data_IF_881692441746
#
_entry.id   IF_881692441746
#
_cell.length_a   1.000
_cell.length_b   1.000
_cell.length_c   1.000
_cell.angle_alpha   90.00
_cell.angle_beta   90.00
_cell.angle_gamma   90.00
#
_symmetry.space_group_name_H-M   'P 1'
#
loop_
_entity.id
_entity.type
_entity.pdbx_description
1 polymer ?
#
# COMPACT_ATOMS: atom_id res chain seq x y z
N UNK A 1 -54.02 -28.26 7.52
CA UNK A 1 -52.97 -29.06 7.55
C UNK A 1 -52.31 -29.54 6.41
N UNK A 2 -51.19 -29.06 6.57
CA UNK A 2 -49.86 -29.22 5.55
C UNK A 2 -49.78 -30.48 4.63
N UNK A 3 -49.55 -30.61 3.79
CA UNK A 3 -49.31 -31.90 3.11
C UNK A 3 -48.06 -32.48 3.52
N UNK A 4 -48.06 -33.93 3.08
CA UNK A 4 -46.70 -34.79 3.83
C UNK A 4 -45.84 -35.03 2.57
N UNK A 5 -44.38 -35.21 2.69
CA UNK A 5 -43.10 -35.04 1.65
C UNK A 5 -43.49 -36.66 1.20
N UNK A 6 -42.75 -36.80 -0.14
CA UNK A 6 -42.80 -38.17 -1.07
C UNK A 6 -41.63 -38.88 -0.32
N UNK A 7 -41.32 -39.93 -0.31
CA UNK A 7 -39.73 -40.96 0.03
C UNK A 7 -39.50 -41.13 -0.74
N UNK A 8 -39.31 -40.79 -2.35
CA UNK A 8 -38.36 -41.01 -3.56
C UNK A 8 -37.14 -40.51 -3.85
N UNK A 9 -35.92 -40.41 -3.48
CA UNK A 9 -34.39 -40.16 -3.91
C UNK A 9 -33.16 -39.95 -3.18
N UNK A 10 -33.31 -41.18 -2.63
CA UNK A 10 -31.90 -41.26 -2.22
C UNK A 10 -30.45 -41.56 -3.11
N UNK A 11 -29.38 -40.80 -2.91
CA UNK A 11 -28.26 -41.15 -3.62
C UNK A 11 -27.76 -42.38 -3.47
N UNK A 12 -27.05 -43.37 -4.64
CA UNK A 12 -26.46 -44.50 -4.77
C UNK A 12 -25.10 -43.67 -4.34
N UNK A 13 -24.46 -44.61 -3.57
CA UNK A 13 -23.08 -44.46 -2.85
C UNK A 13 -22.65 -45.45 -3.76
N UNK A 14 -21.23 -45.28 -4.81
CA UNK A 14 -20.40 -46.36 -5.29
C UNK A 14 -18.91 -46.74 -4.62
N UNK A 15 -18.51 -47.88 -4.36
CA UNK A 15 -17.54 -47.95 -3.29
C UNK A 15 -16.42 -47.62 -4.00
N UNK A 16 -15.59 -47.16 -3.57
CA UNK A 16 -13.91 -46.80 -4.39
C UNK A 16 -13.48 -48.11 -3.88
N UNK A 17 -12.89 -48.51 -5.36
CA UNK A 17 -11.53 -49.62 -5.28
C UNK A 17 -9.94 -49.25 -5.13
N UNK A 18 -9.71 -49.83 -3.48
CA UNK A 18 -8.38 -49.80 -3.47
C UNK A 18 -7.92 -50.61 -4.09
N UNK A 19 -6.22 -49.90 -4.51
CA UNK A 19 -5.64 -50.47 -5.47
C UNK A 19 -4.10 -50.93 -4.60
N UNK A 20 -3.52 -52.34 -4.57
CA UNK A 20 -2.22 -52.63 -3.77
C UNK A 20 -1.36 -51.42 -3.79
N UNK A 21 -0.78 -51.32 -3.24
CA UNK A 21 0.63 -50.88 -3.01
C UNK A 21 1.63 -52.20 -3.11
N UNK A 22 2.57 -52.28 -4.39
CA UNK A 22 3.73 -53.07 -4.04
C UNK A 22 5.03 -52.74 -3.80
N UNK A 23 5.34 -52.93 -2.40
CA UNK A 23 6.61 -53.10 -2.28
C UNK A 23 7.51 -53.85 -3.46
N UNK A 24 8.90 -53.08 -3.92
CA UNK A 24 10.21 -53.64 -4.24
C UNK A 24 11.46 -53.34 -3.56
N UNK A 25 11.83 -54.48 -2.98
CA UNK A 25 13.11 -54.51 -2.15
C UNK A 25 14.26 -54.77 -3.23
N UNK A 26 15.56 -54.06 -3.38
CA UNK A 26 16.74 -54.89 -3.66
C UNK A 26 17.69 -53.22 -3.72
N UNK A 27 18.90 -53.13 -3.37
CA UNK A 27 20.02 -54.07 -3.08
C UNK A 27 20.67 -53.11 -2.23
N UNK A 28 21.44 -53.51 -1.86
CA UNK A 28 23.24 -53.04 -1.20
C UNK A 28 24.04 -53.96 -2.15
N UNK A 29 24.32 -52.18 -2.42
CA UNK A 29 26.20 -52.12 -3.48
C UNK A 29 27.31 -51.56 -2.53
N UNK A 30 28.25 -51.93 -1.94
CA UNK A 30 29.20 -52.10 -1.36
C UNK A 30 30.64 -50.98 -1.76
N UNK A 31 30.84 -50.24 -0.44
CA UNK A 31 32.25 -49.74 -0.76
C UNK A 31 33.55 -49.88 -1.65
N UNK A 32 34.35 -49.01 -2.21
CA UNK A 32 35.12 -48.68 -1.87
C UNK A 32 36.01 -47.64 -1.63
N UNK A 33 36.53 -47.80 -0.96
CA UNK A 33 37.18 -46.57 -0.21
C UNK A 33 38.86 -46.52 -1.22
N UNK A 34 38.95 -45.15 -2.20
CA UNK A 34 40.40 -45.28 -2.48
C UNK A 34 40.81 -44.01 -1.84
N UNK A 35 41.89 -43.91 -0.61
CA UNK A 35 42.21 -42.75 0.25
C UNK A 35 43.67 -42.27 -1.40
N UNK A 36 43.36 -40.83 -1.96
CA UNK A 36 44.18 -40.27 -2.79
C UNK A 36 44.14 -39.34 -1.82
N UNK A 37 46.01 -38.88 -1.30
CA UNK A 37 46.68 -37.62 -1.14
C UNK A 37 46.03 -36.18 -1.23
N UNK A 38 46.37 -35.50 0.05
CA UNK A 38 46.01 -33.83 0.19
C UNK A 38 47.09 -33.21 -0.32
N UNK A 39 46.81 -32.90 -1.27
CA UNK A 39 47.57 -31.53 -1.77
C UNK A 39 46.76 -30.11 -1.59
N UNK A 40 47.28 -29.59 -0.09
CA UNK A 40 46.73 -28.40 0.10
C UNK A 40 46.84 -27.63 -0.93
N UNK A 41 45.66 -26.84 -1.64
CA UNK A 41 46.21 -25.92 -2.67
C UNK A 41 44.95 -24.87 -1.45
N UNK A 42 45.96 -23.94 -1.39
CA UNK A 42 45.69 -22.58 -0.73
C UNK A 42 44.01 -21.97 -1.61
N UNK A 43 42.94 -22.40 -1.22
CA UNK A 43 41.53 -22.00 -1.64
C UNK A 43 41.20 -20.61 -1.25
N UNK A 44 41.46 -19.94 -2.17
CA UNK A 44 41.43 -18.19 -1.84
C UNK A 44 39.77 -18.67 -2.32
N UNK A 45 38.67 -17.77 -1.60
CA UNK A 45 37.72 -17.33 -1.59
C UNK A 45 37.26 -17.45 -2.41
N UNK A 46 36.03 -18.02 -2.91
CA UNK A 46 35.33 -17.60 -4.75
C UNK A 46 34.82 -15.99 -4.34
N UNK A 47 35.14 -15.07 -4.96
CA UNK A 47 34.45 -14.19 -5.22
C UNK A 47 32.99 -13.73 -4.40
N UNK A 48 32.96 -13.27 -3.38
CA UNK A 48 31.77 -13.35 -2.36
C UNK A 48 30.30 -12.95 -3.02
N UNK A 49 29.14 -13.93 -2.97
CA UNK A 49 27.85 -13.51 -2.80
C UNK A 49 27.90 -12.46 -2.23
N UNK A 50 27.07 -11.34 -2.87
CA UNK A 50 26.48 -10.21 -2.31
C UNK A 50 26.08 -10.63 -1.10
N UNK A 51 26.87 -10.17 -0.21
CA UNK A 51 26.12 -10.53 1.26
C UNK A 51 25.33 -9.89 1.40
N UNK A 52 23.60 -10.42 1.82
CA UNK A 52 22.71 -9.35 2.41
C UNK A 52 23.22 -8.32 3.13
N UNK A 53 22.38 -7.17 2.83
CA UNK A 53 23.03 -6.45 4.29
C UNK A 53 22.72 -6.70 5.63
N UNK A 54 23.89 -6.98 6.36
CA UNK A 54 24.00 -7.21 8.33
C UNK A 54 22.86 -6.38 9.00
N UNK A 55 22.74 -5.34 8.30
CA UNK A 55 21.38 -4.18 9.02
C UNK A 55 19.74 -4.81 8.78
N UNK A 56 19.16 -5.08 9.96
CA UNK A 56 17.79 -4.98 9.48
C UNK A 56 17.41 -4.12 9.81
N UNK A 57 16.09 -3.94 9.48
CA UNK A 57 14.66 -2.79 9.57
C UNK A 57 13.76 -3.19 11.11
N UNK A 58 14.06 -1.58 11.41
CA UNK A 58 13.19 -1.99 12.87
C UNK A 58 11.79 -2.07 12.21
N UNK A 59 11.08 -3.16 11.97
CA UNK A 59 10.06 -3.75 11.61
C UNK A 59 9.31 -3.62 12.89
N UNK A 60 7.89 -3.01 12.89
CA UNK A 60 6.68 -3.15 14.00
C UNK A 60 6.65 -5.06 14.14
N UNK A 61 6.87 -4.81 15.83
CA UNK A 61 5.75 -5.86 16.27
C UNK A 61 4.59 -6.68 15.81
N UNK A 62 3.63 -5.97 15.42
CA UNK A 62 2.38 -5.93 14.70
C UNK A 62 2.30 -5.94 13.98
N UNK A 63 0.85 -6.28 13.07
CA UNK A 63 0.59 -5.90 11.84
C UNK A 63 1.41 -5.99 10.66
N UNK A 64 1.38 -5.55 9.88
CA UNK A 64 2.09 -5.64 8.61
C UNK A 64 2.94 -3.97 8.19
N UNK A 65 4.34 -4.48 7.43
CA UNK A 65 4.74 -3.29 6.63
C UNK A 65 5.73 -4.23 6.12
N UNK A 66 5.81 -2.97 4.61
CA UNK A 66 6.65 -3.12 3.45
C UNK A 66 7.74 -2.01 3.20
N UNK A 67 8.40 -2.12 2.64
CA UNK A 67 10.00 -1.33 2.14
C UNK A 67 10.20 -1.48 1.18
N UNK A 68 10.34 -0.51 -0.08
CA UNK A 68 10.76 0.00 -1.02
C UNK A 68 11.82 1.12 -1.57
N UNK A 69 13.05 0.69 -1.89
CA UNK A 69 14.05 2.36 -2.31
C UNK A 69 13.30 2.40 -4.30
N UNK A 70 12.75 3.22 -4.89
CA UNK A 70 13.25 2.40 -6.38
C UNK A 70 14.77 3.34 -6.81
N UNK A 71 14.62 2.88 -8.13
CA UNK A 71 15.71 3.22 -8.42
C UNK A 71 17.35 2.26 -7.78
N UNK A 72 17.09 1.23 -7.22
CA UNK A 72 18.14 0.17 -6.79
C UNK A 72 17.78 -1.08 -7.45
N UNK A 73 16.84 -1.04 -8.39
CA UNK A 73 16.51 -2.80 -8.94
C UNK A 73 16.52 -3.70 -7.64
N UNK A 74 16.57 -5.08 -7.60
CA UNK A 74 16.38 -6.04 -6.22
C UNK A 74 16.60 -5.38 -5.41
N UNK A 75 17.79 -5.12 -5.52
CA UNK A 75 18.49 -4.26 -4.01
C UNK A 75 17.22 -3.17 -3.52
N UNK A 76 16.48 -2.57 -3.75
CA UNK A 76 15.71 -1.75 -3.66
C UNK A 76 14.51 -2.18 -2.55
N UNK A 77 14.04 -3.82 -2.95
CA UNK A 77 12.90 -4.47 -1.97
C UNK A 77 13.62 -4.79 -0.78
N UNK A 78 13.09 -3.97 0.50
CA UNK A 78 14.13 -4.09 1.44
C UNK A 78 13.10 -5.24 2.00
N UNK A 79 11.99 -5.51 1.53
CA UNK A 79 11.23 -6.51 2.12
C UNK A 79 9.53 -6.12 2.44
N UNK A 80 8.99 -7.10 3.00
CA UNK A 80 7.91 -6.99 4.19
C UNK A 80 8.06 -7.83 5.49
N UNK A 81 7.37 -7.13 6.12
CA UNK A 81 6.79 -8.00 7.63
C UNK A 81 6.01 -7.90 8.10
N UNK A 82 5.67 -9.21 8.75
CA UNK A 82 3.87 -9.47 9.35
C UNK A 82 3.29 -10.45 8.65
N UNK A 83 2.11 -10.68 8.95
CA UNK A 83 1.00 -11.85 8.07
C UNK A 83 0.64 -10.91 6.90
N UNK A 84 0.27 -11.90 6.02
CA UNK A 84 -0.05 -11.85 4.54
C UNK A 84 -1.77 -11.45 4.45
N UNK A 85 -2.05 -11.79 5.66
CA UNK A 85 -3.68 -11.98 5.17
C UNK A 85 -4.32 -10.45 5.17
N UNK A 86 -5.13 -9.99 4.16
CA UNK A 86 -5.47 -8.71 4.12
C UNK A 86 -6.28 -8.42 5.50
N UNK A 87 -5.79 -7.08 6.12
CA UNK A 87 -6.57 -6.33 6.92
C UNK A 87 -7.19 -5.12 6.16
N UNK A 88 -8.31 -4.47 7.92
CA UNK A 88 -8.49 -3.42 7.11
C UNK A 88 -7.78 -2.38 6.73
N UNK A 89 -7.89 -1.00 5.96
CA UNK A 89 -6.98 0.05 5.44
C UNK A 89 -7.23 1.59 5.84
N UNK A 90 -8.81 1.48 6.39
CA UNK A 90 -9.18 2.81 6.63
C UNK A 90 -8.86 3.92 5.36
N UNK A 91 -8.62 5.08 5.53
CA UNK A 91 -8.61 6.03 4.53
C UNK A 91 -7.18 5.76 3.99
N UNK A 92 -6.38 4.86 4.00
CA UNK A 92 -5.20 4.62 2.76
C UNK A 92 -5.67 4.11 1.54
N UNK A 93 -7.11 3.78 1.76
CA UNK A 93 -8.30 3.11 0.39
C UNK A 93 -8.31 4.48 -0.75
N UNK A 94 -7.93 5.95 -0.11
CA UNK A 94 -8.23 6.61 -0.76
C UNK A 94 -6.96 7.40 -1.65
N UNK A 95 -6.03 6.51 -2.05
CA UNK A 95 -4.87 6.38 -2.76
C UNK A 95 -5.74 5.85 -3.45
N UNK A 96 -5.93 4.69 -3.78
CA UNK A 96 -6.68 3.93 -4.88
C UNK A 96 -7.45 4.97 -5.59
N UNK A 97 -8.45 5.90 -4.19
CA UNK A 97 -9.52 6.58 -5.54
C UNK A 97 -8.70 7.71 -5.87
N UNK A 98 -7.93 8.03 -5.79
CA UNK A 98 -7.06 9.54 -6.36
C UNK A 98 -6.23 8.88 -7.37
N UNK A 99 -6.00 7.50 -7.92
CA UNK A 99 -5.15 7.27 -8.95
C UNK A 99 -5.77 7.10 -9.49
N UNK A 100 -7.28 6.16 -9.66
CA UNK A 100 -8.26 5.89 -10.21
C UNK A 100 -8.97 7.26 -11.46
N UNK A 101 -9.12 8.32 -10.18
CA UNK A 101 -9.15 9.18 -10.48
C UNK A 101 -8.16 10.02 -11.94
N UNK A 102 -6.99 10.03 -11.06
CA UNK A 102 -5.98 10.58 -12.34
C UNK A 102 -5.67 10.19 -13.00
N UNK A 103 -5.81 8.59 -13.20
CA UNK A 103 -5.94 7.50 -14.28
C UNK A 103 -6.55 8.03 -15.55
N UNK A 104 -8.12 8.54 -15.17
CA UNK A 104 -8.89 8.73 -16.44
C UNK A 104 -9.35 9.64 -16.27
N UNK A 105 -8.74 11.04 -15.61
CA UNK A 105 -8.85 12.66 -15.61
C UNK A 105 -7.61 12.85 -15.25
N UNK A 106 -6.55 12.48 -16.26
CA UNK A 106 -5.03 13.43 -15.95
C UNK A 106 -4.84 14.50 -15.92
N UNK A 107 -4.38 14.96 -14.85
CA UNK A 107 -4.27 16.55 -14.75
C UNK A 107 -2.71 16.93 -15.06
N UNK A 108 -2.29 18.07 -16.24
CA UNK A 108 -1.40 18.35 -16.27
C UNK A 108 -0.44 19.11 -15.05
N UNK A 109 0.42 19.39 -15.38
CA UNK A 109 1.31 19.49 -14.06
C UNK A 109 0.75 21.41 -14.62
N UNK A 110 0.13 21.86 -13.22
CA UNK A 110 -0.24 23.23 -12.49
C UNK A 110 -1.36 23.42 -13.06
N UNK A 111 -2.58 22.53 -13.84
CA UNK A 111 -3.88 23.38 -14.05
C UNK A 111 -4.96 22.05 -12.82
N UNK A 112 -6.22 22.92 -12.83
CA UNK A 112 -6.53 22.64 -11.68
C UNK A 112 -7.71 21.90 -11.83
N UNK A 113 -7.69 21.22 -13.48
CA UNK A 113 -8.54 20.06 -14.04
C UNK A 113 -10.00 20.57 -14.37
N UNK A 114 -11.25 19.82 -14.60
CA UNK A 114 -12.47 20.31 -14.61
C UNK A 114 -12.75 20.75 -13.23
N UNK A 115 -13.94 21.68 -13.51
CA UNK A 115 -14.82 22.14 -12.63
C UNK A 115 -16.14 21.22 -11.87
N UNK A 116 -16.01 20.30 -11.34
CA UNK A 116 -16.91 19.38 -10.21
C UNK A 116 -17.87 20.18 -9.23
N UNK A 117 -19.55 19.91 -9.63
CA UNK A 117 -20.23 20.60 -9.14
C UNK A 117 -20.38 19.26 -7.88
N UNK A 118 -20.37 20.49 -6.62
CA UNK A 118 -20.88 19.32 -5.48
C UNK A 118 -21.83 18.73 -5.32
N UNK A 119 -22.43 17.69 -5.33
CA UNK A 119 -23.82 17.10 -5.03
C UNK A 119 -24.64 16.95 -4.16
N UNK A 120 -26.10 16.88 -3.96
CA UNK A 120 -26.69 16.90 -2.17
C UNK A 120 -25.89 16.32 -1.31
N UNK A 121 -25.89 14.95 -1.37
CA UNK A 121 -25.22 13.76 -1.28
C UNK A 121 -23.71 14.36 -0.24
N UNK A 122 -22.48 15.16 -1.11
CA UNK A 122 -21.27 15.15 -0.62
C UNK A 122 -21.66 16.35 0.49
N UNK A 123 -23.30 17.35 0.37
CA UNK A 123 -23.01 18.77 0.96
C UNK A 123 -23.61 17.53 2.02
N UNK A 124 -24.73 17.11 2.12
CA UNK A 124 -25.23 16.60 3.04
C UNK A 124 -24.59 15.76 4.39
N UNK A 125 -23.27 15.10 3.75
CA UNK A 125 -22.68 14.21 4.48
C UNK A 125 -21.47 14.91 4.83
N UNK A 126 -21.08 16.67 4.99
CA UNK A 126 -20.43 17.22 5.31
C UNK A 126 -20.68 17.40 6.92
N UNK A 127 -21.74 17.49 7.43
CA UNK A 127 -22.09 17.32 8.81
C UNK A 127 -22.03 16.17 9.64
N UNK A 128 -21.13 15.43 9.13
CA UNK A 128 -21.29 13.98 9.91
C UNK A 128 -20.45 14.47 10.97
N UNK A 129 -20.76 13.88 12.16
CA UNK A 129 -19.91 13.75 13.45
C UNK A 129 -19.20 12.22 13.83
N UNK A 130 -19.14 11.84 12.85
CA UNK A 130 -18.61 10.46 13.21
C UNK A 130 -17.47 9.99 12.22
N UNK A 131 -17.40 10.59 11.25
CA UNK A 131 -16.14 10.60 10.18
C UNK A 131 -15.51 11.71 10.03
N UNK A 132 -13.94 11.28 8.94
CA UNK A 132 -13.73 12.79 8.53
C UNK A 132 -14.37 13.35 7.46
N UNK A 133 -15.19 14.13 7.59
CA UNK A 133 -15.67 15.50 6.55
C UNK A 133 -15.16 16.86 6.46
N UNK A 134 -15.54 17.27 5.17
CA UNK A 134 -14.39 18.72 4.68
C UNK A 134 -16.30 19.62 4.14
N UNK A 135 -16.13 20.50 4.80
CA UNK A 135 -17.65 21.54 4.54
C UNK A 135 -17.26 21.82 2.89
N UNK A 136 -18.74 21.40 2.51
CA UNK A 136 -19.42 21.61 1.04
C UNK A 136 -20.72 21.94 1.11
N UNK A 137 -20.58 22.63 0.07
CA UNK A 137 -21.95 23.43 -0.60
C UNK A 137 -22.44 22.88 -1.60
N UNK A 138 -23.66 22.83 -1.68
CA UNK A 138 -24.31 22.05 -2.42
C UNK A 138 -24.31 22.60 -3.90
N UNK A 139 -23.83 22.74 -5.06
CA UNK A 139 -24.18 23.24 -5.93
C UNK A 139 -22.68 23.91 -6.30
N UNK A 140 -21.73 23.81 -5.13
CA UNK A 140 -20.49 24.70 -5.57
C UNK A 140 -19.87 24.10 -6.43
N UNK A 141 -18.80 24.94 -7.09
CA UNK A 141 -18.21 24.14 -8.20
C UNK A 141 -16.69 23.94 -8.02
N UNK A 142 -15.92 22.71 -7.54
CA UNK A 142 -14.59 22.83 -7.07
C UNK A 142 -14.08 21.94 -8.38
N UNK A 143 -12.54 22.68 -8.61
CA UNK A 143 -11.82 22.17 -9.86
C UNK A 143 -11.50 20.58 -8.70
N UNK A 144 -11.00 19.12 -10.21
CA UNK A 144 -10.61 18.38 -9.56
C UNK A 144 -9.07 17.92 -8.32
N UNK A 145 -8.69 18.95 -9.17
CA UNK A 145 -7.55 19.45 -8.29
C UNK A 145 -7.45 19.63 -6.71
N UNK A 146 -8.45 20.41 -7.06
CA UNK A 146 -9.08 20.85 -5.41
C UNK A 146 -9.74 20.30 -4.67
N UNK A 147 -10.57 18.82 -5.08
CA UNK A 147 -11.18 18.46 -4.60
C UNK A 147 -10.29 16.83 -4.07
N UNK A 148 -9.31 17.35 -4.98
CA UNK A 148 -8.22 15.84 -4.66
C UNK A 148 -7.31 16.40 -3.63
N UNK A 149 -6.85 17.45 -3.05
CA UNK A 149 -6.57 18.23 -1.58
C UNK A 149 -7.49 17.85 -0.71
N UNK A 150 -8.57 18.51 -1.30
CA UNK A 150 -9.92 17.78 0.31
C UNK A 150 -10.50 16.40 0.50
N UNK A 151 -9.72 15.76 -0.41
CA UNK A 151 -9.98 14.52 0.14
C UNK A 151 -8.81 13.50 0.68
N UNK A 152 -7.38 14.19 -0.03
CA UNK A 152 -5.99 13.52 0.27
C UNK A 152 -5.65 14.17 1.79
N UNK A 153 -5.44 15.57 2.01
CA UNK A 153 -4.60 16.35 2.96
C UNK A 153 -5.41 16.30 4.41
N UNK A 154 -6.70 16.23 4.18
CA UNK A 154 -7.38 16.25 5.39
C UNK A 154 -8.37 14.96 5.61
N UNK A 155 -8.42 14.39 4.64
CA UNK A 155 -8.79 13.28 4.38
C UNK A 155 -10.50 13.12 4.67
N UNK A 156 -10.90 14.16 3.47
CA UNK A 156 -12.09 14.17 3.28
C UNK A 156 -12.84 12.77 2.75
N UNK A 157 -13.92 12.04 3.64
CA UNK A 157 -14.84 10.71 3.18
C UNK A 157 -15.69 11.70 2.04
N UNK A 158 -16.54 12.66 2.14
CA UNK A 158 -17.53 12.78 1.21
C UNK A 158 -16.85 12.98 0.13
N UNK A 159 -16.05 14.11 0.14
CA UNK A 159 -15.02 13.87 -1.15
C UNK A 159 -14.74 13.13 -2.07
N UNK A 160 -14.29 11.76 -1.03
CA UNK A 160 -13.69 10.74 -2.09
C UNK A 160 -15.22 9.90 -2.91
N UNK A 161 -16.24 9.95 -1.52
CA UNK A 161 -17.53 9.68 -2.12
C UNK A 161 -18.15 10.52 -3.69
N UNK A 162 -17.99 12.05 -3.38
CA UNK A 162 -18.36 13.07 -4.50
C UNK A 162 -17.54 12.44 -6.20
N UNK A 163 -15.95 12.45 -5.65
CA UNK A 163 -14.92 12.08 -6.97
C UNK A 163 -15.38 10.79 -7.74
N UNK A 164 -15.79 9.95 -6.74
CA UNK A 164 -16.26 8.67 -7.37
C UNK A 164 -17.56 8.54 -7.94
N UNK A 165 -18.70 9.08 -7.37
CA UNK A 165 -19.58 9.61 -8.44
C UNK A 165 -19.81 10.22 -9.57
N UNK A 166 -18.88 11.25 -9.68
CA UNK A 166 -18.86 12.21 -10.59
C UNK A 166 -17.85 11.29 -11.73
N UNK A 167 -17.03 10.76 -11.57
CA UNK A 167 -16.39 9.27 -12.34
C UNK A 167 -17.21 8.05 -12.87
N UNK A 168 -17.56 8.00 -12.12
CA UNK A 168 -18.40 6.40 -12.65
C UNK A 168 -19.96 6.74 -12.84
N UNK A 169 -20.51 7.73 -11.74
CA UNK A 169 -22.36 8.02 -11.73
C UNK A 169 -22.30 7.11 -10.88
N UNK A 170 -21.69 6.49 -9.75
CA UNK A 170 -21.73 6.03 -8.73
C UNK A 170 -21.10 4.98 -8.17
N UNK A 171 -21.05 5.26 -6.60
CA UNK A 171 -19.93 5.15 -5.75
C UNK A 171 -19.92 2.83 -6.49
N UNK A 172 -20.58 2.62 -6.06
CA UNK A 172 -20.68 0.89 -6.73
C UNK A 172 -20.11 0.65 -7.86
N UNK A 173 -20.41 1.17 -9.04
CA UNK A 173 -19.28 1.46 -10.35
C UNK A 173 -18.31 1.83 -10.16
N UNK A 174 -17.82 3.08 -9.23
CA UNK A 174 -16.19 3.08 -8.94
C UNK A 174 -15.43 2.60 -8.52
N UNK A 175 -16.03 1.63 -7.32
CA UNK A 175 -16.17 0.42 -6.39
C UNK A 175 -15.24 -0.91 -7.68
N UNK A 176 -15.94 -0.95 -8.48
CA UNK A 176 -15.59 -1.93 -9.68
C UNK A 176 -14.35 -1.61 -10.36
N UNK A 177 -14.62 0.05 -10.53
CA UNK A 177 -12.93 0.70 -11.32
C UNK A 177 -12.00 0.34 -9.97
N UNK A 178 -12.15 0.54 -8.96
CA UNK A 178 -10.95 0.60 -7.98
C UNK A 178 -10.66 -1.41 -8.16
N UNK A 179 -11.49 -2.41 -7.46
CA UNK A 179 -10.96 -3.49 -7.97
C UNK A 179 -10.52 -4.02 -9.33
N UNK A 180 -10.58 -3.49 -10.41
CA UNK A 180 -10.18 -4.26 -11.87
C UNK A 180 -8.61 -3.18 -11.47
N UNK A 181 -8.41 -1.95 -11.25
CA UNK A 181 -7.22 -1.05 -10.97
C UNK A 181 -6.26 -1.99 -10.02
N UNK A 182 -6.50 -2.58 -8.90
CA UNK A 182 -6.09 -3.25 -8.10
C UNK A 182 -5.69 -4.64 -8.94
N UNK A 183 -6.57 -5.39 -9.34
CA UNK A 183 -6.31 -6.66 -10.60
C UNK A 183 -5.06 -6.47 -11.42
N UNK A 184 -5.14 -5.46 -12.18
CA UNK A 184 -3.92 -4.64 -13.04
C UNK A 184 -2.65 -4.50 -12.50
N UNK A 185 -2.87 -4.21 -11.17
CA UNK A 185 -1.83 -3.68 -10.37
C UNK A 185 -0.81 -5.08 -10.03
N UNK A 186 -1.74 -6.14 -9.66
CA UNK A 186 -1.34 -7.12 -9.55
C UNK A 186 -1.62 -6.89 -7.76
N UNK A 187 -2.19 -6.63 -7.17
CA UNK A 187 -2.79 -6.31 -5.75
C UNK A 187 -3.76 -7.75 -5.30
N UNK A 188 -3.31 -8.59 -5.57
CA UNK A 188 -3.98 -9.83 -5.19
C UNK A 188 -5.35 -10.26 -4.09
N UNK A 189 -4.32 -9.47 -3.64
CA UNK A 189 -5.08 -9.57 -1.42
C UNK A 189 -5.54 -8.25 -1.76
N UNK A 190 -6.45 -7.74 -2.33
CA UNK A 190 -6.74 -6.28 -1.82
C UNK A 190 -8.23 -6.34 -2.69
N UNK A 191 -9.33 -6.25 -1.47
CA UNK A 191 -10.81 -5.76 -1.83
C UNK A 191 -11.20 -4.19 -1.43
N UNK A 192 -11.42 -3.72 -2.49
CA UNK A 192 -12.48 -2.40 -2.30
C UNK A 192 -13.60 -2.48 -2.26
N UNK A 193 -14.24 -1.91 -1.40
CA UNK A 193 -15.71 -1.75 -0.99
C UNK A 193 -16.39 -0.41 -0.89
N UNK A 194 -15.85 0.32 -0.61
CA UNK A 194 -15.93 2.01 -0.66
C UNK A 194 -14.99 3.12 -1.07
N UNK A 195 -15.16 4.11 -1.82
CA UNK A 195 -13.98 4.94 -2.11
C UNK A 195 -13.20 5.81 -1.18
N UNK A 196 -13.86 5.94 0.12
CA UNK A 196 -13.49 6.18 1.91
C UNK A 196 -12.61 5.61 2.36
N UNK A 197 -12.94 4.29 2.10
CA UNK A 197 -12.03 3.35 3.52
C UNK A 197 -12.38 3.45 4.93
N UNK A 198 -14.19 3.94 4.79
CA UNK A 198 -14.71 4.28 5.86
C UNK A 198 -15.32 2.30 6.19
N UNK A 199 -15.73 1.40 5.35
CA UNK A 199 -15.95 0.41 5.37
C UNK A 199 -14.87 -0.70 5.78
N UNK A 200 -15.20 -1.29 6.77
CA UNK A 200 -13.79 -2.30 7.34
C UNK A 200 -13.88 -3.60 6.80
N UNK A 201 -14.29 -3.64 5.62
CA UNK A 201 -14.94 -4.80 4.61
C UNK A 201 -13.29 -4.54 3.01
N UNK A 202 -13.09 -2.97 3.29
CA UNK A 202 -12.23 -2.72 2.34
C UNK A 202 -10.86 -3.41 2.72
N UNK A 203 -10.08 -4.06 2.43
CA UNK A 203 -9.10 -4.68 3.30
C UNK A 203 -8.32 -4.77 2.12
N UNK A 204 -6.54 -4.89 2.57
CA UNK A 204 -5.18 -4.81 1.86
C UNK A 204 -4.40 -5.35 2.50
N UNK A 205 -2.92 -5.59 2.07
CA UNK A 205 -1.59 -6.22 2.56
C UNK A 205 -0.65 -5.02 2.33
N UNK A 206 0.05 -4.82 3.10
CA UNK A 206 0.93 -3.71 2.97
C UNK A 206 1.96 -3.79 2.21
N UNK A 207 2.31 -5.24 1.27
CA UNK A 207 2.80 -5.80 -0.30
C UNK A 207 1.98 -5.00 -1.50
N UNK A 208 0.67 -5.28 -0.74
CA UNK A 208 -0.32 -4.91 -2.04
C UNK A 208 -0.35 -2.77 -2.10
N UNK A 209 -0.60 -2.56 -1.33
CA UNK A 209 -0.54 -0.79 -1.33
C UNK A 209 0.69 -0.14 -1.80
N UNK A 210 2.07 -1.60 -1.26
CA UNK A 210 3.28 -0.65 -2.21
C UNK A 210 3.44 -0.78 -3.24
N UNK A 211 3.11 -1.65 -4.23
CA UNK A 211 2.48 -1.99 -5.59
C UNK A 211 1.91 -0.73 -5.89
N UNK A 212 0.47 -0.03 -5.36
CA UNK A 212 -0.17 0.85 -5.50
C UNK A 212 0.48 2.43 -5.17
N UNK A 213 1.68 2.48 -4.41
CA UNK A 213 2.26 3.85 -4.23
C UNK A 213 3.58 3.95 -5.15
N UNK A 214 4.11 2.61 -5.90
CA UNK A 214 5.10 3.38 -6.43
C UNK A 214 4.39 3.38 -8.38
N UNK A 215 3.05 3.56 -8.16
CA UNK A 215 2.97 3.48 -9.57
C UNK A 215 2.37 4.83 -9.33
N UNK A 216 1.62 5.47 -8.25
CA UNK A 216 0.95 6.31 -7.97
C UNK A 216 1.61 7.38 -7.59
N UNK A 217 2.77 7.43 -7.30
CA UNK A 217 3.58 8.05 -6.83
C UNK A 217 4.71 9.11 -8.11
N UNK A 218 4.42 8.03 -9.41
CA UNK A 218 4.95 8.63 -10.32
C UNK A 218 3.98 9.66 -11.00
N UNK A 219 2.92 10.19 -10.94
CA UNK A 219 2.01 10.99 -10.76
C UNK A 219 2.69 12.20 -10.21
N UNK A 220 3.29 13.89 -10.58
CA UNK A 220 3.27 14.83 -9.94
C UNK A 220 2.54 15.58 -9.80
N UNK A 221 1.15 15.46 -9.90
CA UNK A 221 -0.12 16.21 -9.53
C UNK A 221 -0.42 15.45 -8.30
N UNK A 222 -0.49 14.08 -8.00
CA UNK A 222 -0.49 13.21 -7.14
C UNK A 222 0.16 13.60 -5.94
N UNK A 223 2.19 13.73 -6.29
CA UNK A 223 2.80 14.20 -5.33
C UNK A 223 2.97 15.35 -4.50
N UNK A 224 2.45 16.11 -5.69
CA UNK A 224 2.14 18.13 -5.25
C UNK A 224 1.31 17.79 -4.16
N UNK A 225 -0.08 17.31 -4.16
CA UNK A 225 -1.14 17.17 -3.08
C UNK A 225 -0.32 16.58 -2.24
N UNK A 226 -0.04 15.14 -2.31
CA UNK A 226 -0.21 14.78 -1.18
C UNK A 226 1.49 15.44 0.24
N UNK A 227 2.24 15.63 -0.39
CA UNK A 227 3.01 16.78 0.09
C UNK A 227 2.80 17.77 1.20
N UNK A 228 1.50 18.36 0.45
CA UNK A 228 0.89 19.72 1.30
C UNK A 228 0.98 19.38 3.02
N UNK A 229 1.31 20.11 4.15
CA UNK A 229 1.44 20.42 5.18
C UNK A 229 -0.18 20.99 5.65
N UNK A 230 -1.10 21.76 4.61
CA UNK A 230 -1.90 21.74 4.72
C UNK A 230 -2.74 22.51 3.60
N UNK A 231 -4.26 22.31 3.45
CA UNK A 231 -5.24 23.13 2.33
C UNK A 231 -6.12 24.13 3.21
N UNK A 232 -7.35 24.96 2.44
CA UNK A 232 -8.51 25.50 3.21
C UNK A 232 -9.15 24.72 3.08
N UNK A 233 -9.88 25.28 3.70
CA UNK A 233 -11.75 24.97 3.74
C UNK A 233 -12.77 25.78 2.49
N UNK A 234 -13.27 25.46 1.57
CA UNK A 234 -13.88 26.08 0.25
C UNK A 234 -14.54 27.02 1.26
N UNK A 235 -14.76 28.34 0.56
CA UNK A 235 -15.45 29.58 0.80
C UNK A 235 -15.27 30.02 2.65
N UNK A 236 -13.74 29.83 3.26
CA UNK A 236 -13.92 30.06 3.86
C UNK A 236 -11.95 29.83 4.21
N UNK A 237 -11.54 31.25 5.19
CA UNK A 237 -9.90 31.16 5.32
C UNK A 237 -9.29 30.05 6.29
N UNK A 238 -10.08 28.97 6.63
CA UNK A 238 -10.04 28.22 7.63
C UNK A 238 -8.91 27.61 6.95
N UNK A 239 -7.95 26.54 8.05
CA UNK A 239 -6.60 25.86 7.25
C UNK A 239 -7.55 24.61 7.53
N UNK A 240 -6.75 23.47 6.59
CA UNK A 240 -7.02 22.00 7.20
C UNK A 240 -5.65 21.45 7.22
N UNK A 241 -5.19 20.96 8.37
CA UNK A 241 -3.82 20.26 8.41
C UNK A 241 -4.00 19.39 7.48
N UNK A 242 -2.59 18.85 7.38
CA UNK A 242 -2.82 17.15 6.71
C UNK A 242 -2.55 16.37 8.21
N UNK A 243 -3.16 15.07 7.59
CA UNK A 243 -3.47 14.21 8.85
C UNK A 243 -2.03 13.07 8.96
N UNK A 244 -1.13 13.28 7.77
CA UNK A 244 0.17 12.85 7.67
C UNK A 244 1.41 14.02 8.38
N UNK A 245 1.13 13.77 9.88
CA UNK A 245 2.34 14.64 10.70
C UNK A 245 3.38 13.88 10.55
N UNK A 246 4.20 12.77 9.80
CA UNK A 246 5.47 12.31 9.26
C UNK A 246 5.74 13.56 8.11
N UNK A 247 5.25 14.20 7.74
CA UNK A 247 5.99 15.05 6.88
C UNK A 247 6.59 16.20 7.33
N UNK A 248 6.83 16.32 9.05
CA UNK A 248 7.67 16.93 9.84
C UNK A 248 8.82 16.23 9.14
N UNK A 249 8.88 14.89 9.28
CA UNK A 249 10.29 14.18 9.33
C UNK A 249 10.94 14.76 8.13
N UNK A 250 12.34 15.04 8.29
CA UNK A 250 13.55 15.30 6.99
C UNK A 250 12.87 14.60 6.03
N UNK A 251 12.98 14.82 5.01
CA UNK A 251 12.05 13.99 3.59
C UNK A 251 11.29 13.72 2.91
N UNK A 252 10.53 13.34 4.00
CA UNK A 252 8.99 12.81 4.23
C UNK A 252 8.22 13.84 2.84
N UNK A 253 7.87 13.43 1.61
CA UNK A 253 7.45 13.86 1.15
C UNK A 253 5.10 13.43 0.31
N UNK A 254 5.15 12.57 1.59
CA UNK A 254 3.68 12.41 1.61
C UNK A 254 3.67 10.73 2.30
N UNK A 255 2.31 10.15 2.32
CA UNK A 255 1.51 9.68 1.39
C UNK A 255 -0.21 9.96 2.40
N UNK A 256 -0.23 8.73 2.90
CA UNK A 256 -1.62 8.76 3.51
C UNK A 256 -1.72 7.97 4.41
N UNK A 257 -2.45 8.65 5.54
CA UNK A 257 -2.82 7.66 6.83
C UNK A 257 -4.25 7.24 6.71
N UNK A 258 -4.63 6.66 7.64
CA UNK A 258 -5.56 5.46 7.58
C UNK A 258 -6.22 5.00 9.02
N UNK A 259 -6.86 5.42 9.49
CA UNK A 259 -7.18 4.99 10.97
C UNK A 259 -8.58 4.86 11.41
N UNK A 260 -9.19 3.34 12.09
CA UNK A 260 -10.44 3.16 12.23
C UNK A 260 -10.26 2.30 13.37
N UNK A 261 -10.83 1.95 14.29
CA UNK A 261 -10.93 0.77 15.43
C UNK A 261 -10.45 -0.78 14.70
N UNK A 262 -11.57 -0.83 13.66
CA UNK A 262 -11.00 -2.38 12.89
C UNK A 262 -10.05 -2.72 12.45
N UNK A 263 -9.07 -1.18 11.15
CA UNK A 263 -8.01 -1.13 10.97
C UNK A 263 -6.46 -0.90 11.54
N UNK A 264 -6.89 0.14 13.29
CA UNK A 264 -6.18 0.74 13.92
C UNK A 264 -5.39 1.50 12.91
N UNK A 265 -3.83 2.13 13.46
CA UNK A 265 -3.37 2.67 11.98
C UNK A 265 -2.68 2.02 11.31
N UNK A 266 -2.89 2.83 10.40
CA UNK A 266 -2.23 2.80 8.81
C UNK A 266 -1.56 3.96 8.34
N UNK A 267 -0.38 3.66 7.61
CA UNK A 267 -0.10 4.65 6.91
C UNK A 267 0.89 4.54 5.13
N UNK A 268 0.49 4.78 4.43
CA UNK A 268 1.84 4.75 3.01
C UNK A 268 2.44 5.92 3.36
N UNK A 269 3.47 5.93 3.46
CA UNK A 269 4.53 6.65 3.59
C UNK A 269 5.34 6.80 1.89
N UNK A 270 6.59 8.27 1.57
CA UNK A 270 6.85 8.18 0.69
C UNK A 270 7.90 9.55 1.51
N UNK A 271 9.50 9.42 1.02
CA UNK A 271 10.58 10.13 1.18
C UNK A 271 11.41 10.09 0.47
N UNK A 272 12.19 11.06 0.14
CA UNK A 272 13.37 11.42 -0.75
C UNK A 272 14.89 11.43 0.11
N UNK A 273 15.13 9.98 -0.26
CA UNK A 273 16.74 9.54 0.63
C UNK A 273 17.76 9.54 -0.09
N UNK A 274 18.76 10.77 -0.41
CA UNK A 274 20.22 10.45 -0.54
C UNK A 274 21.24 9.44 0.01
N UNK A 275 21.55 9.07 -1.45
CA UNK A 275 22.90 8.09 -1.12
C UNK A 275 23.84 8.44 -0.52
N UNK A 276 25.00 7.81 -1.10
CA UNK A 276 26.46 8.93 -0.41
C UNK A 276 27.05 9.41 -1.47
N UNK A 277 26.49 9.62 -2.82
CA UNK A 277 26.99 10.67 -3.38
C UNK A 277 26.10 11.83 -4.01
N UNK A 278 25.48 12.17 -3.08
CA UNK A 278 24.03 12.93 -3.01
C UNK A 278 23.09 12.54 -4.21
N UNK A 279 23.24 11.57 -4.76
CA UNK A 279 21.75 11.40 -5.83
C UNK A 279 20.45 11.03 -4.74
N UNK A 280 19.32 11.75 -5.03
CA UNK A 280 18.14 11.32 -4.37
C UNK A 280 17.48 10.12 -5.11
N UNK A 281 16.94 9.39 -3.91
CA UNK A 281 16.11 8.35 -4.24
C UNK A 281 14.70 8.40 -3.30
N UNK A 282 14.05 7.50 -4.04
CA UNK A 282 12.42 7.66 -4.16
C UNK A 282 12.15 6.27 -2.87
N UNK A 283 12.45 6.94 -1.45
CA UNK A 283 11.74 5.64 -0.55
C UNK A 283 10.20 5.40 -0.58
N UNK A 284 9.87 4.48 -0.35
CA UNK A 284 8.24 4.00 -0.30
C UNK A 284 8.35 2.89 0.67
N UNK A 285 7.03 2.58 1.60
CA UNK A 285 6.86 2.19 3.10
C UNK A 285 5.25 2.47 3.01
N UNK A 286 4.68 1.26 3.39
CA UNK A 286 3.77 0.58 4.05
C UNK A 286 3.33 0.48 5.25
N UNK A 287 2.85 0.56 6.24
CA UNK A 287 2.74 0.25 7.62
C UNK A 287 1.17 0.15 8.07
N UNK A 288 0.28 -0.73 8.30
CA UNK A 288 -0.96 -1.42 8.06
C UNK A 288 -1.13 -2.00 9.88
N UNK A 289 -2.43 -1.65 10.29
CA UNK A 289 -2.69 -2.34 11.36
C UNK A 289 -2.22 -2.76 12.79
N UNK A 290 -1.82 -1.19 13.22
CA UNK A 290 -0.71 -0.82 14.14
C UNK A 290 -1.78 -0.56 15.55
N UNK A 291 -2.23 -1.57 16.60
CA UNK A 291 -3.04 -1.40 17.38
C UNK A 291 -4.74 -1.69 17.41
N UNK A 292 -4.89 -2.46 16.12
CA UNK A 292 -6.23 -2.52 15.99
C UNK A 292 -6.97 -3.16 16.92
N UNK A 293 -7.88 -2.27 17.03
CA UNK A 293 -9.18 -2.94 18.19
C UNK A 293 -8.92 -2.15 19.52
N UNK A 294 -8.06 -1.17 19.19
CA UNK A 294 -8.16 -0.02 19.99
C UNK A 294 -8.41 1.57 19.51
N UNK A 295 -8.17 2.56 20.16
CA UNK A 295 -9.15 3.74 19.71
C UNK A 295 -7.72 4.42 18.26
N UNK A 296 -8.51 5.10 17.62
CA UNK A 296 -8.18 5.57 16.17
C UNK A 296 -6.47 6.49 16.81
N UNK A 297 -6.78 6.85 17.66
CA UNK A 297 -5.90 7.94 18.04
C UNK A 297 -3.95 6.99 18.25
N UNK A 298 -4.63 6.13 19.07
CA UNK A 298 -3.40 4.37 19.51
C UNK A 298 -2.59 4.71 18.43
N UNK A 299 -3.76 3.91 17.62
CA UNK A 299 -3.27 3.28 16.13
C UNK A 299 -2.22 4.66 15.36
N UNK A 300 -2.71 5.76 15.11
CA UNK A 300 -2.53 6.82 14.58
C UNK A 300 -0.85 7.15 15.26
N UNK A 301 -0.73 6.95 16.54
CA UNK A 301 0.43 7.18 17.44
C UNK A 301 1.45 5.92 16.80
N UNK A 302 0.84 4.62 17.01
CA UNK A 302 1.85 3.57 16.62
C UNK A 302 2.65 3.50 15.27
N UNK A 303 1.55 3.82 14.46
CA UNK A 303 2.14 3.84 13.36
C UNK A 303 2.87 5.21 12.80
N UNK A 304 2.86 6.28 13.12
CA UNK A 304 3.72 6.99 13.13
C UNK A 304 5.05 6.56 13.55
N UNK A 305 5.32 6.26 15.02
CA UNK A 305 6.58 5.76 15.14
C UNK A 305 6.83 4.73 14.28
N UNK A 306 6.01 3.64 14.25
CA UNK A 306 7.06 2.65 13.59
C UNK A 306 7.65 3.21 11.79
N UNK A 307 6.58 4.09 11.82
CA UNK A 307 6.78 4.50 10.15
C UNK A 307 7.90 5.13 10.15
N UNK A 308 8.14 6.39 11.28
CA UNK A 308 9.62 7.28 11.47
C UNK A 308 10.75 6.60 11.59
N UNK A 309 10.86 5.23 12.50
CA UNK A 309 12.22 4.42 12.52
C UNK A 309 12.25 4.21 11.80
N UNK A 310 11.57 3.51 10.55
CA UNK A 310 11.55 2.77 8.98
C UNK A 310 12.46 4.05 8.17
N UNK A 311 11.65 5.16 8.12
CA UNK A 311 12.50 6.08 7.55
C UNK A 311 13.93 6.32 7.65
N UNK A 312 13.77 6.63 8.88
CA UNK A 312 15.67 6.55 9.61
C UNK A 312 16.36 5.61 9.57
N UNK A 313 16.10 4.48 9.52
CA UNK A 313 17.10 3.13 9.41
C UNK A 313 17.08 3.42 7.95
N UNK A 314 16.17 3.54 6.80
CA UNK A 314 16.62 3.87 5.22
C UNK A 314 17.45 4.79 4.78
N UNK A 315 17.00 6.07 5.59
CA UNK A 315 18.15 7.06 5.28
C UNK A 315 19.27 6.58 5.98
N UNK A 316 19.65 6.05 6.99
CA UNK A 316 21.07 5.53 7.66
C UNK A 316 21.48 4.61 6.49
N UNK A 317 20.96 4.06 6.64
CA UNK A 317 21.55 2.61 5.11
C UNK A 317 21.63 3.29 3.94
N UNK A 318 21.12 4.22 3.02
CA UNK A 318 21.14 4.83 2.10
C UNK A 318 22.67 5.69 2.05
N UNK A 319 22.96 6.54 3.16
CA UNK A 319 24.09 6.93 3.57
C UNK A 319 25.68 6.44 3.51
N UNK A 320 25.19 4.99 3.95
CA UNK A 320 26.51 4.33 4.24
C UNK A 320 26.65 3.20 3.46
N UNK A 321 25.33 2.77 2.28
CA UNK A 321 25.69 1.97 0.59
C UNK A 321 26.53 2.66 -0.04
N UNK A 322 27.51 1.48 -0.66
CA UNK A 322 28.17 1.72 -1.65
C UNK A 322 27.00 2.10 -2.81
N UNK A 323 27.53 3.24 -4.15
CA UNK A 323 26.58 3.04 -5.45
C UNK A 323 26.92 1.79 -5.83
N UNK A 324 25.96 1.08 -6.53
CA UNK A 324 26.21 0.38 -7.35
C UNK A 324 27.21 0.89 -8.53
N UNK A 325 28.39 -0.40 -9.13
CA UNK A 325 28.99 0.49 -10.19
C UNK A 325 28.22 0.42 -11.68
N UNK A 326 28.56 1.54 -11.83
CA UNK A 326 27.60 2.01 -13.36
C UNK A 326 28.13 1.07 -14.12
N UNK A 327 27.68 0.18 -14.94
CA UNK A 327 27.65 -0.57 -16.20
C UNK A 327 27.24 0.12 -17.14
N UNK A 328 28.42 0.86 -17.16
CA UNK A 328 28.58 1.80 -18.43
C UNK A 328 28.74 0.43 -19.65
N UNK A 329 27.60 0.95 -20.28
CA UNK A 329 27.70 0.28 -21.71
C UNK A 329 28.70 0.67 -22.82
N UNK A 330 29.55 0.57 -22.76
CA UNK A 330 30.67 0.50 -24.09
C UNK A 330 30.00 0.00 -24.90
N UNK A 331 29.37 0.70 -25.85
CA UNK A 331 29.28 0.35 -26.85
C UNK A 331 30.64 1.19 -27.85
N UNK A 332 31.73 0.20 -28.04
CA UNK A 332 32.51 0.57 -29.26
C UNK A 332 31.83 0.05 -30.77
#
# INVERSE_FOLDING_TARGET
MPPTPDPALRPRTRPLRRRPLLFSTGTLSLAALLTLGAAVLDGGDPPGTPQAPSWKLPWPEEGQAAVRIDGLGDRGDLGSHGSRTPVPIASVTKVMTAYVILRDHPLRDGTPGPRITVDPQAADESVSGVESTVPLERGERLSERRLLELMLVPSGNNVARLLARWDAGSEEAFVTKMNRAADALGMRRTTYTGASGLEPTTTSTAADQLRLARQVMRDKAFRSVVAQPRTTAPGSPRTLPNTNTLLETTGVIGVKTGSSTPAGGALMWAATVPDRRGREHLALGVVLHQRAGTSPQEGLRAVFDHSRALVEAVRHWMSRTKPAADHATGSR
#
